data_IF_223900988760
#
_entry.id   IF_223900988760
#
_cell.length_a   1.000
_cell.length_b   1.000
_cell.length_c   1.000
_cell.angle_alpha   90.00
_cell.angle_beta   90.00
_cell.angle_gamma   90.00
#
_symmetry.space_group_name_H-M   'P 1'
#
loop_
_entity.id
_entity.type
_entity.pdbx_description
1 polymer ?
#
# COMPACT_ATOMS: atom_id res chain seq x y z
N UNK A 1 -5.29 6.61 -14.98
CA UNK A 1 -5.33 5.57 -14.74
C UNK A 1 -4.30 5.53 -15.48
N UNK A 2 -3.10 4.34 -15.14
CA UNK A 2 -1.55 4.15 -15.16
C UNK A 2 -1.65 4.28 -17.05
N UNK A 3 -0.74 4.71 -17.79
CA UNK A 3 -0.73 5.01 -19.25
C UNK A 3 1.03 5.11 -19.68
N UNK A 4 0.84 5.03 -21.06
CA UNK A 4 2.31 4.90 -21.57
C UNK A 4 3.02 6.68 -21.68
N UNK A 5 2.30 7.85 -20.44
CA UNK A 5 2.25 9.28 -20.36
C UNK A 5 2.90 9.19 -18.56
N UNK A 6 2.38 8.01 -18.13
CA UNK A 6 2.51 8.14 -16.46
C UNK A 6 4.16 8.19 -16.14
N UNK A 7 4.56 9.11 -15.61
CA UNK A 7 6.08 9.23 -14.83
C UNK A 7 6.33 8.10 -13.72
N UNK A 8 7.27 7.76 -13.42
CA UNK A 8 7.79 6.90 -12.35
C UNK A 8 7.07 7.03 -11.16
N UNK A 9 7.21 8.34 -10.82
CA UNK A 9 6.85 9.31 -9.51
C UNK A 9 5.23 8.87 -9.16
N UNK A 10 4.65 9.31 -10.42
CA UNK A 10 3.38 9.61 -10.61
C UNK A 10 2.73 7.80 -10.47
N UNK A 11 3.14 6.80 -10.57
CA UNK A 11 2.90 5.42 -10.81
C UNK A 11 2.99 5.21 -8.92
N UNK A 12 4.36 5.34 -8.84
CA UNK A 12 4.83 5.02 -6.97
C UNK A 12 3.49 5.74 -6.48
N UNK A 13 3.44 7.21 -6.37
CA UNK A 13 2.09 7.56 -5.60
C UNK A 13 0.64 7.23 -5.92
N UNK A 14 0.47 6.49 -6.82
CA UNK A 14 -0.78 6.13 -6.91
C UNK A 14 -0.41 4.80 -6.30
N UNK A 15 0.17 4.14 -6.21
CA UNK A 15 0.70 3.02 -5.70
C UNK A 15 0.62 2.72 -4.14
N UNK A 16 0.90 4.32 -3.49
CA UNK A 16 0.48 4.82 -2.31
C UNK A 16 -0.57 4.45 -1.92
N UNK A 17 -1.43 5.46 -2.83
CA UNK A 17 -2.99 5.44 -2.30
C UNK A 17 -3.37 3.90 -2.70
N UNK A 18 -3.24 3.14 -3.36
CA UNK A 18 -3.68 1.68 -3.40
C UNK A 18 -3.66 0.93 -2.23
N UNK A 19 -1.77 1.09 -1.63
CA UNK A 19 -2.14 0.57 -0.63
C UNK A 19 -2.58 0.81 0.57
N UNK A 20 -2.63 2.15 0.97
CA UNK A 20 -3.41 3.02 1.92
C UNK A 20 -5.02 2.47 2.12
N UNK A 21 -5.71 2.12 0.62
CA UNK A 21 -6.71 1.19 0.77
C UNK A 21 -6.99 0.20 0.54
N UNK A 22 -5.79 -0.63 0.47
CA UNK A 22 -5.61 -2.25 0.60
C UNK A 22 -5.80 -2.72 2.35
N UNK A 23 -4.59 -2.13 3.26
CA UNK A 23 -4.68 -1.96 4.35
C UNK A 23 -5.81 -1.54 4.96
N UNK A 24 -6.64 -0.37 4.72
CA UNK A 24 -7.66 0.24 5.32
C UNK A 24 -8.93 -1.37 4.75
N UNK A 25 -9.24 -1.62 3.82
CA UNK A 25 -9.91 -2.67 3.41
C UNK A 25 -9.76 -3.55 4.29
N UNK A 26 -8.27 -4.52 4.61
CA UNK A 26 -7.69 -5.74 5.27
C UNK A 26 -8.22 -5.15 6.34
N UNK A 27 -7.95 -4.24 7.21
CA UNK A 27 -8.37 -3.71 8.71
C UNK A 27 -9.76 -3.66 8.82
N UNK A 28 -10.37 -3.66 8.11
CA UNK A 28 -12.39 -3.72 8.15
C UNK A 28 -12.32 -5.21 8.17
N UNK A 29 -12.33 -5.48 6.78
CA UNK A 29 -12.84 -6.99 7.13
C UNK A 29 -11.83 -8.01 8.22
N UNK A 30 -10.95 -8.02 8.20
CA UNK A 30 -10.61 -8.43 9.80
C UNK A 30 -11.34 -8.47 10.77
N UNK A 31 -12.27 -7.36 11.49
CA UNK A 31 -13.32 -6.90 12.54
C UNK A 31 -14.46 -7.45 11.81
N UNK A 32 -14.57 -7.57 10.70
CA UNK A 32 -15.99 -8.30 10.76
C UNK A 32 -15.98 -10.00 10.30
N UNK A 33 -14.60 -10.52 10.31
CA UNK A 33 -14.53 -11.57 9.97
C UNK A 33 -14.86 -12.79 11.49
N UNK A 34 -15.66 -13.67 10.46
CA UNK A 34 -16.42 -14.57 11.71
C UNK A 34 -15.01 -15.84 12.31
N UNK A 35 -14.71 -15.94 11.53
CA UNK A 35 -13.62 -17.30 11.58
C UNK A 35 -12.52 -16.66 12.17
N UNK A 36 -11.48 -17.32 13.37
CA UNK A 36 -10.22 -16.96 13.49
C UNK A 36 -9.50 -16.92 12.76
N UNK A 37 -8.97 -18.01 11.55
CA UNK A 37 -8.04 -18.14 10.27
C UNK A 37 -8.52 -17.23 9.43
N UNK A 38 -9.26 -16.84 9.09
CA UNK A 38 -9.57 -15.70 8.26
C UNK A 38 -9.88 -14.54 8.87
N UNK A 39 -9.28 -14.16 10.25
CA UNK A 39 -8.76 -12.77 10.75
C UNK A 39 -8.00 -12.96 10.84
N UNK A 40 -7.26 -13.68 11.28
CA UNK A 40 -5.52 -13.77 11.24
C UNK A 40 -4.63 -13.74 9.90
N UNK A 41 -5.75 -13.98 8.86
CA UNK A 41 -5.08 -13.83 6.88
C UNK A 41 -5.31 -12.25 7.14
N UNK A 42 -6.47 -11.68 7.40
CA UNK A 42 -6.80 -10.48 6.87
C UNK A 42 -5.84 -9.41 8.14
N UNK A 43 -5.88 -9.06 8.95
CA UNK A 43 -4.77 -8.64 9.92
C UNK A 43 -3.70 -9.37 9.53
N UNK A 44 -2.82 -10.36 8.85
CA UNK A 44 -1.89 -10.30 8.12
C UNK A 44 -1.04 -9.36 7.33
N UNK A 45 -2.33 -9.63 5.83
CA UNK A 45 -2.20 -8.91 4.97
C UNK A 45 -2.49 -6.94 5.01
N UNK A 46 -3.31 -6.66 6.29
CA UNK A 46 -3.41 -5.48 6.96
C UNK A 46 -1.86 -4.98 7.00
N UNK A 47 -0.90 -6.14 7.95
CA UNK A 47 0.34 -5.78 8.04
C UNK A 47 1.36 -5.56 6.98
N UNK A 48 1.66 -6.33 6.22
CA UNK A 48 2.52 -6.55 4.50
C UNK A 48 2.20 -5.45 4.37
N UNK A 49 0.75 -4.67 3.86
CA UNK A 49 0.30 -3.23 2.99
C UNK A 49 1.01 -1.89 4.08
N UNK A 50 1.51 -1.96 5.39
CA UNK A 50 2.04 -1.37 5.82
C UNK A 50 4.20 -1.23 5.67
N UNK A 51 4.23 -2.59 5.34
CA UNK A 51 5.80 -2.65 4.86
C UNK A 51 5.55 -2.28 3.19
N UNK A 52 4.51 -2.61 2.75
CA UNK A 52 4.45 -2.11 1.03
C UNK A 52 4.84 -0.74 1.44
N UNK A 53 3.78 0.02 1.85
CA UNK A 53 3.82 1.65 2.26
C UNK A 53 5.31 1.95 2.33
N UNK A 54 5.96 1.42 3.44
CA UNK A 54 7.32 1.76 4.15
C UNK A 54 8.25 2.23 2.35
N UNK A 55 8.30 0.83 2.14
CA UNK A 55 8.96 1.14 0.26
C UNK A 55 8.57 1.60 -0.06
N UNK A 56 7.61 2.10 -0.51
CA UNK A 56 6.76 2.64 -1.95
C UNK A 56 7.60 4.35 -1.08
N UNK A 57 6.92 4.59 -0.07
CA UNK A 57 7.30 6.25 0.76
C UNK A 57 9.03 6.02 0.37
N UNK A 58 9.80 5.59 1.09
CA UNK A 58 11.37 5.74 0.68
C UNK A 58 11.61 5.25 -0.35
N UNK A 59 11.33 4.70 -1.79
CA UNK A 59 11.54 5.03 -2.88
C UNK A 59 10.92 6.94 -3.42
N UNK A 60 10.20 6.78 -3.35
CA UNK A 60 9.02 8.05 -3.65
C UNK A 60 10.55 9.45 -3.10
N UNK A 61 11.00 8.82 -1.67
CA UNK A 61 11.81 10.29 -0.81
C UNK A 61 12.80 10.33 -1.70
N UNK A 62 13.62 8.76 -1.93
CA UNK A 62 15.05 8.99 -2.72
C UNK A 62 15.05 9.38 -4.40
N UNK A 63 14.10 9.48 -5.30
CA UNK A 63 14.00 10.32 -5.71
C UNK A 63 13.67 11.90 -5.81
N UNK A 64 13.18 12.38 -4.93
CA UNK A 64 13.34 14.12 -4.31
C UNK A 64 14.74 14.27 -4.08
N UNK A 65 15.47 13.90 -3.37
CA UNK A 65 16.81 13.93 -2.92
C UNK A 65 17.90 14.12 -4.28
N UNK A 66 17.08 13.03 -4.88
CA UNK A 66 18.44 13.07 -6.77
C UNK A 66 17.83 14.56 -7.80
N UNK A 67 17.05 15.24 -7.31
CA UNK A 67 16.50 16.30 -8.34
C UNK A 67 16.66 17.38 -7.73
N UNK A 68 17.20 17.53 -6.42
CA UNK A 68 18.08 18.50 -5.82
C UNK A 68 19.53 18.93 -5.95
#
# INVERSE_FOLDING_TARGET
MIDESTTPQEAVRLAIERERGAKDFYTQAAKIAKYPGTKQMFEFLAKEEIKHLRLLQAELDKDYMQEM
#
